data_IF_543623570468
#
_entry.id   IF_543623570468
#
_cell.length_a   1.000
_cell.length_b   1.000
_cell.length_c   1.000
_cell.angle_alpha   90.00
_cell.angle_beta   90.00
_cell.angle_gamma   90.00
#
_symmetry.space_group_name_H-M   'P 1'
#
loop_
_entity.id
_entity.type
_entity.pdbx_description
1 polymer ?
#
# COMPACT_ATOMS: atom_id res chain seq x y z
N UNK A 1 -9.12 5.93 -11.35
CA UNK A 1 -9.63 5.72 -9.94
C UNK A 1 -8.47 5.68 -9.18
N UNK A 2 -9.33 7.53 -8.38
CA UNK A 2 -8.65 8.02 -7.47
C UNK A 2 -8.22 7.08 -6.62
N UNK A 3 -7.07 8.08 -5.72
CA UNK A 3 -6.52 7.26 -4.57
C UNK A 3 -6.95 8.02 -3.34
N UNK A 4 -7.43 7.24 -2.37
CA UNK A 4 -7.95 7.91 -1.11
C UNK A 4 -6.67 7.09 0.43
N UNK A 5 -6.31 8.51 1.23
CA UNK A 5 -5.84 8.02 2.44
C UNK A 5 -6.93 8.14 3.06
N UNK A 6 -6.41 7.24 4.38
CA UNK A 6 -6.42 7.29 5.49
C UNK A 6 -5.35 8.54 6.36
N UNK A 7 -5.82 9.27 7.27
CA UNK A 7 -4.61 10.38 7.83
C UNK A 7 -3.19 9.54 7.96
N UNK A 8 -3.73 8.56 8.72
CA UNK A 8 -1.77 7.73 9.32
C UNK A 8 -1.43 7.33 8.42
N UNK A 9 -2.37 6.44 7.05
CA UNK A 9 -1.47 6.11 5.83
C UNK A 9 -0.76 6.84 4.96
N UNK A 10 -0.97 8.51 5.00
CA UNK A 10 -0.49 9.53 4.27
C UNK A 10 0.60 9.66 5.70
N UNK A 11 0.40 10.29 6.35
CA UNK A 11 1.83 10.49 7.63
C UNK A 11 2.88 9.23 7.21
N UNK A 12 3.03 7.77 7.07
CA UNK A 12 3.49 7.11 6.67
C UNK A 12 4.27 6.87 5.39
N UNK A 13 3.39 7.25 4.61
CA UNK A 13 3.58 7.53 3.20
C UNK A 13 4.70 8.78 3.24
N UNK A 14 4.62 9.71 3.73
CA UNK A 14 5.19 10.43 4.19
C UNK A 14 6.56 10.43 4.68
N UNK A 15 6.64 9.78 6.34
CA UNK A 15 7.62 9.41 6.17
C UNK A 15 9.11 8.13 5.35
N UNK A 16 8.29 7.67 4.89
CA UNK A 16 8.82 6.84 4.19
C UNK A 16 9.37 7.83 2.44
N UNK A 17 9.09 8.68 2.26
CA UNK A 17 9.50 9.73 1.42
C UNK A 17 10.78 10.35 1.67
N UNK A 18 10.73 10.61 3.60
CA UNK A 18 11.90 11.24 3.71
C UNK A 18 13.17 9.60 4.02
N UNK A 19 12.98 8.93 4.70
CA UNK A 19 14.00 8.21 5.68
C UNK A 19 14.42 6.77 4.51
N UNK A 20 13.39 6.28 3.25
CA UNK A 20 13.73 5.35 2.53
C UNK A 20 13.08 5.24 1.22
N UNK A 21 13.72 5.58 0.47
CA UNK A 21 13.35 5.77 -1.13
C UNK A 21 13.17 4.48 -1.63
N UNK A 22 13.69 3.88 -1.58
CA UNK A 22 13.54 1.91 -1.82
C UNK A 22 11.74 1.46 -1.41
N UNK A 23 12.13 1.76 -0.21
CA UNK A 23 10.63 1.48 0.52
C UNK A 23 8.91 2.26 -0.04
N UNK A 24 9.86 3.54 -0.44
CA UNK A 24 8.68 4.28 -0.97
C UNK A 24 8.31 3.96 -2.67
N UNK A 25 9.37 3.63 -3.27
CA UNK A 25 9.22 3.13 -4.97
C UNK A 25 8.56 1.79 -5.00
N UNK A 26 8.54 1.11 -4.03
CA UNK A 26 7.79 -0.11 -4.09
C UNK A 26 6.52 0.26 -3.33
N UNK A 27 6.13 0.85 -2.62
CA UNK A 27 4.95 1.25 -2.14
C UNK A 27 4.04 1.92 -3.51
N UNK A 28 4.86 3.02 -4.43
CA UNK A 28 4.32 3.39 -5.95
C UNK A 28 4.00 2.31 -6.98
N UNK A 29 4.62 1.40 -6.82
CA UNK A 29 4.78 0.26 -8.00
C UNK A 29 3.53 -0.49 -7.29
N UNK A 30 2.98 -1.05 -5.90
CA UNK A 30 1.81 -1.87 -5.62
C UNK A 30 0.49 -1.27 -5.75
N UNK A 31 1.11 0.46 -5.60
CA UNK A 31 -0.54 1.40 -6.15
C UNK A 31 -0.92 0.98 -7.40
N UNK A 32 0.39 1.13 -7.97
CA UNK A 32 -0.10 1.25 -9.86
C UNK A 32 -0.67 -0.31 -9.83
N UNK A 33 0.09 -1.16 -9.27
CA UNK A 33 -0.49 -2.29 -9.76
C UNK A 33 -1.79 -2.48 -9.29
N UNK A 34 -2.31 -2.16 -7.69
CA UNK A 34 -3.60 -2.04 -7.55
C UNK A 34 -4.16 -1.70 -8.59
N UNK A 35 -3.88 -0.27 -9.35
CA UNK A 35 -4.94 0.12 -10.10
C UNK A 35 -5.52 -0.78 -11.28
N UNK A 36 -4.34 -1.06 -11.82
CA UNK A 36 -4.44 -2.23 -12.68
C UNK A 36 -4.96 -3.30 -12.62
N UNK A 37 -4.69 -4.04 -11.94
CA UNK A 37 -5.02 -5.45 -11.97
C UNK A 37 -5.61 -5.81 -9.64
N UNK A 38 -6.43 -5.45 -9.25
CA UNK A 38 -6.78 -5.13 -7.88
C UNK A 38 -6.59 -6.26 -7.00
N UNK A 39 -6.95 -7.64 -7.69
CA UNK A 39 -6.85 -8.43 -6.30
C UNK A 39 -5.45 -9.78 -7.32
N UNK A 40 -4.54 -9.15 -7.77
CA UNK A 40 -3.88 -9.87 -8.48
C UNK A 40 -2.33 -9.35 -8.92
N UNK A 41 -0.96 -9.78 -8.38
CA UNK A 41 -0.08 -8.96 -8.49
C UNK A 41 1.37 -9.21 -7.51
N UNK A 42 2.54 -8.59 -7.78
CA UNK A 42 3.56 -8.95 -7.47
C UNK A 42 3.75 -8.94 -5.94
N UNK A 43 2.72 -8.61 -5.28
CA UNK A 43 2.80 -8.05 -3.61
C UNK A 43 1.88 -9.62 -2.88
N UNK A 44 1.57 -10.30 -4.11
CA UNK A 44 0.81 -11.64 -3.59
C UNK A 44 -0.34 -10.94 -2.78
N UNK A 45 -1.34 -10.46 -3.41
CA UNK A 45 -3.03 -9.83 -2.67
C UNK A 45 -3.40 -11.13 -2.04
N UNK A 46 -4.33 -10.91 -1.19
CA UNK A 46 -4.64 -11.82 -0.48
C UNK A 46 -5.45 -11.06 0.55
N UNK A 47 -7.06 -11.85 0.04
CA UNK A 47 -7.82 -11.11 1.09
C UNK A 47 -8.02 -11.25 2.73
N UNK A 48 -7.91 -10.10 3.54
CA UNK A 48 -7.91 -10.07 4.79
C UNK A 48 -9.31 -10.55 5.28
N UNK A 49 -9.11 -11.79 6.20
CA UNK A 49 -10.42 -12.24 6.57
C UNK A 49 -10.12 -11.76 8.19
N UNK A 50 -11.25 -11.58 8.87
CA UNK A 50 -11.48 -10.65 10.07
C UNK A 50 -10.21 -11.19 11.44
N UNK A 51 -9.49 -12.42 11.75
CA UNK A 51 -8.88 -12.87 12.18
C UNK A 51 -7.55 -12.16 12.39
N UNK A 52 -7.01 -11.29 11.06
CA UNK A 52 -5.82 -10.13 11.31
C UNK A 52 -6.31 -8.68 11.94
N UNK A 53 -7.49 -8.70 11.98
CA UNK A 53 -7.63 -7.47 12.76
C UNK A 53 -7.66 -6.78 13.81
N UNK A 54 -6.90 -7.95 14.97
CA UNK A 54 -6.96 -8.18 16.19
C UNK A 54 -5.20 -8.24 16.73
N UNK A 55 -4.27 -7.34 16.48
CA UNK A 55 -3.46 -8.05 16.84
C UNK A 55 -2.34 -5.72 16.85
#
# INVERSE_FOLDING_TARGET
MDIFWDKSAWEDYQYWIENDRKVLRKINALIKECQRTPFAGTGKPEALNKAFGNI
#
